data_IF_174331405072
#
_entry.id   IF_174331405072
#
_cell.length_a   1.000
_cell.length_b   1.000
_cell.length_c   1.000
_cell.angle_alpha   90.00
_cell.angle_beta   90.00
_cell.angle_gamma   90.00
#
_symmetry.space_group_name_H-M   'P 1'
#
loop_
_entity.id
_entity.type
_entity.pdbx_description
1 polymer ?
#
# COMPACT_ATOMS: atom_id res chain seq x y z
N UNK A 1 -0.15 23.52 22.43
CA UNK A 1 -1.02 22.82 21.58
C UNK A 1 -0.49 21.22 22.02
N UNK A 2 -1.53 20.61 22.99
CA UNK A 2 -1.07 19.24 23.21
C UNK A 2 -1.59 18.15 22.08
N UNK A 3 -0.44 17.76 21.39
CA UNK A 3 -0.37 16.78 20.30
C UNK A 3 -1.18 15.26 21.15
N UNK A 4 -2.82 15.48 20.76
CA UNK A 4 -3.71 14.10 21.32
C UNK A 4 -3.24 12.48 21.22
N UNK A 5 -2.27 12.61 19.71
CA UNK A 5 -2.19 11.46 19.34
C UNK A 5 -0.64 11.39 18.64
N UNK A 6 0.65 11.61 19.77
CA UNK A 6 1.64 11.60 18.72
C UNK A 6 2.81 10.12 18.87
N UNK A 7 1.83 8.94 18.62
CA UNK A 7 2.43 7.65 18.14
C UNK A 7 1.41 8.17 16.59
N UNK A 8 0.73 8.47 16.18
CA UNK A 8 0.00 8.59 14.67
C UNK A 8 0.68 9.14 14.02
N UNK A 9 0.96 10.30 14.45
CA UNK A 9 1.35 11.40 13.95
C UNK A 9 3.11 11.02 14.08
N UNK A 10 3.58 10.39 15.18
CA UNK A 10 5.20 9.62 14.71
C UNK A 10 5.50 8.76 13.82
N UNK A 11 4.17 7.84 13.35
CA UNK A 11 3.98 6.62 12.28
C UNK A 11 4.08 7.34 10.93
N UNK A 12 3.39 8.58 10.83
CA UNK A 12 3.82 8.82 9.52
C UNK A 12 4.63 9.99 9.77
N UNK A 13 5.72 10.46 10.46
CA UNK A 13 7.16 10.83 10.08
C UNK A 13 8.01 10.14 10.26
N UNK A 14 7.77 9.03 10.68
CA UNK A 14 9.22 8.26 11.30
C UNK A 14 8.77 7.28 10.21
N UNK A 15 8.46 6.80 9.64
CA UNK A 15 8.72 5.40 8.92
C UNK A 15 8.64 5.87 7.11
N UNK A 16 9.56 5.77 6.42
CA UNK A 16 9.76 5.42 4.93
C UNK A 16 8.60 4.74 4.32
N UNK A 17 7.71 5.26 3.62
CA UNK A 17 6.60 5.60 2.49
C UNK A 17 6.92 5.13 1.48
N UNK A 18 5.92 3.88 1.02
CA UNK A 18 5.91 3.19 -0.55
C UNK A 18 4.24 3.36 -0.87
N UNK A 19 3.66 4.94 -0.93
CA UNK A 19 2.30 5.50 -0.99
C UNK A 19 2.42 6.64 -2.22
N UNK A 20 1.21 6.61 -2.35
CA UNK A 20 1.21 7.94 -3.46
C UNK A 20 0.78 8.93 -2.71
N UNK A 21 1.90 10.17 -3.17
CA UNK A 21 1.66 11.61 -1.96
C UNK A 21 0.47 12.08 -1.89
N UNK A 22 -0.98 11.81 -2.73
CA UNK A 22 -1.80 12.54 -2.17
C UNK A 22 -2.72 11.38 -1.37
N UNK A 23 -1.98 10.62 -1.30
CA UNK A 23 -2.95 10.00 -0.22
C UNK A 23 -2.28 9.70 0.84
N UNK A 24 -0.47 10.30 1.38
CA UNK A 24 0.20 10.45 2.41
C UNK A 24 -0.34 11.74 2.94
N UNK A 25 -0.91 12.91 1.72
CA UNK A 25 -1.33 13.84 2.29
C UNK A 25 -2.99 14.02 3.59
N UNK A 26 -3.42 13.09 2.67
CA UNK A 26 -5.23 12.33 3.24
C UNK A 26 -5.17 12.02 4.37
N UNK A 27 -3.76 11.24 4.62
CA UNK A 27 -3.41 10.77 6.13
C UNK A 27 -2.96 11.56 7.19
N UNK A 28 -2.24 12.53 6.17
CA UNK A 28 -1.68 14.31 7.45
C UNK A 28 -3.15 14.31 7.53
N UNK A 29 -4.06 15.20 7.11
CA UNK A 29 -5.00 15.95 7.27
C UNK A 29 -6.19 15.38 7.97
N UNK A 30 -6.09 13.51 8.18
CA UNK A 30 -6.81 12.93 8.92
C UNK A 30 -6.57 13.16 10.84
N UNK A 31 -5.09 13.03 10.29
CA UNK A 31 -4.31 13.08 12.17
C UNK A 31 -4.42 14.77 13.05
N UNK A 32 -4.06 15.64 12.27
CA UNK A 32 -4.46 17.26 12.01
C UNK A 32 -5.89 17.24 12.13
N UNK A 33 -7.07 17.14 12.05
CA UNK A 33 -8.22 17.36 12.17
C UNK A 33 -8.70 16.32 13.37
N UNK A 34 -7.95 15.17 14.12
CA UNK A 34 -8.45 14.68 15.04
C UNK A 34 -6.94 15.27 16.13
N UNK A 35 -5.94 15.83 16.36
CA UNK A 35 -5.46 16.38 16.96
C UNK A 35 -6.21 17.66 17.25
N UNK A 36 -7.02 18.16 16.61
CA UNK A 36 -8.00 19.82 16.74
C UNK A 36 -9.20 19.10 17.40
N UNK A 37 -9.28 17.45 18.13
CA UNK A 37 -10.74 17.78 18.94
C UNK A 37 -11.75 17.24 18.34
N UNK A 38 -12.03 17.43 16.38
CA UNK A 38 -13.03 17.14 15.70
C UNK A 38 -12.77 15.31 15.38
N UNK A 39 -14.14 14.84 16.02
CA UNK A 39 -13.99 13.34 15.79
C UNK A 39 -15.74 13.22 15.68
N UNK A 40 -15.22 12.17 14.64
CA UNK A 40 -16.54 11.18 14.01
C UNK A 40 -17.31 10.74 15.02
N UNK A 41 -18.33 10.75 15.12
CA UNK A 41 -19.08 9.81 16.01
C UNK A 41 -19.29 8.30 15.15
N UNK A 42 -19.10 7.43 16.26
CA UNK A 42 -19.91 6.10 16.29
C UNK A 42 -20.54 5.68 15.05
N UNK A 43 -21.85 6.65 14.95
CA UNK A 43 -22.70 6.16 13.90
C UNK A 43 -22.27 6.70 12.70
N UNK A 44 -21.36 7.73 12.34
CA UNK A 44 -20.80 8.32 11.06
C UNK A 44 -19.90 7.37 10.75
N UNK A 45 -19.03 6.88 11.47
CA UNK A 45 -17.72 5.45 11.44
C UNK A 45 -18.86 4.89 10.86
N UNK A 46 -19.94 4.42 11.45
CA UNK A 46 -20.31 3.04 11.25
C UNK A 46 -20.70 3.07 10.00
N UNK A 47 -21.66 3.99 9.49
CA UNK A 47 -22.10 4.83 8.26
C UNK A 47 -20.92 4.75 7.20
N UNK A 48 -19.54 5.15 7.01
CA UNK A 48 -18.66 5.02 6.36
C UNK A 48 -18.41 3.39 6.40
N UNK A 49 -18.37 2.87 7.15
CA UNK A 49 -17.82 1.35 7.25
C UNK A 49 -18.60 0.46 6.13
N UNK A 50 -19.74 0.51 6.27
CA UNK A 50 -20.69 0.09 5.12
C UNK A 50 -20.45 -1.30 5.12
N UNK A 51 -21.18 -2.29 4.42
CA UNK A 51 -20.76 -3.57 4.45
C UNK A 51 -19.85 -3.58 3.47
N UNK A 52 -18.81 -3.81 4.15
CA UNK A 52 -17.05 -3.82 3.42
C UNK A 52 -16.93 -5.67 3.43
N UNK A 53 -16.79 -5.89 2.08
CA UNK A 53 -15.69 -7.41 2.38
C UNK A 53 -14.00 -6.88 3.05
N UNK A 54 -13.88 -7.72 3.85
CA UNK A 54 -12.90 -7.86 4.92
C UNK A 54 -11.60 -8.05 4.27
N UNK A 55 -10.34 -6.81 3.83
CA UNK A 55 -9.57 -6.41 3.58
C UNK A 55 -8.68 -7.24 4.05
N UNK A 56 -7.96 -8.37 3.10
CA UNK A 56 -6.84 -9.06 4.45
C UNK A 56 -7.09 -10.30 4.20
N UNK A 57 -8.57 -10.79 4.07
CA UNK A 57 -8.90 -12.28 4.52
C UNK A 57 -9.60 -12.83 3.35
N UNK A 58 -9.61 -14.05 2.87
CA UNK A 58 -9.73 -14.81 1.70
C UNK A 58 -11.54 -15.10 1.60
N UNK A 59 -11.70 -14.30 0.81
CA UNK A 59 -13.31 -14.87 0.05
C UNK A 59 -13.18 -16.56 -0.79
N UNK A 60 -13.90 -16.84 -0.68
CA UNK A 60 -13.91 -18.16 -1.46
C UNK A 60 -15.40 -18.21 -2.30
N UNK A 61 -14.58 -18.56 -3.89
CA UNK A 61 -15.30 -18.62 -4.77
C UNK A 61 -15.66 -20.16 -5.61
N UNK A 62 -16.82 -20.99 -5.30
CA UNK A 62 -17.53 -21.81 -6.74
C UNK A 62 -16.33 -21.83 -7.82
N UNK A 63 -15.50 -22.75 -7.88
CA UNK A 63 -14.68 -22.71 -9.48
C UNK A 63 -15.36 -22.88 -10.97
N UNK A 64 -16.87 -23.64 -10.40
CA UNK A 64 -18.38 -23.89 -11.46
C UNK A 64 -19.29 -22.80 -11.44
N UNK A 65 -19.50 -22.52 -10.26
CA UNK A 65 -20.35 -21.27 -10.22
C UNK A 65 -20.22 -19.66 -10.27
N UNK A 66 -18.89 -19.52 -9.97
CA UNK A 66 -18.26 -18.30 -9.55
C UNK A 66 -18.82 -17.67 -8.66
N UNK A 67 -19.99 -18.32 -7.59
CA UNK A 67 -20.75 -17.64 -6.73
C UNK A 67 -19.19 -17.57 -5.47
N UNK A 68 -19.94 -17.05 -4.20
CA UNK A 68 -18.88 -16.90 -2.90
C UNK A 68 -19.76 -18.06 -2.11
N UNK A 69 -18.72 -18.73 -1.89
CA UNK A 69 -19.35 -20.20 -1.12
C UNK A 69 -19.03 -20.45 0.67
N UNK A 70 -18.03 -19.47 1.12
CA UNK A 70 -17.55 -19.08 2.15
C UNK A 70 -16.30 -17.87 2.24
N UNK A 71 -15.73 -17.50 3.51
CA UNK A 71 -14.09 -17.14 3.81
C UNK A 71 -13.45 -18.07 4.49
N UNK A 72 -12.45 -18.70 4.28
CA UNK A 72 -10.94 -19.26 4.60
C UNK A 72 -11.18 -18.81 6.30
N UNK A 73 -11.00 -20.45 6.94
CA UNK A 73 -10.93 -20.40 8.11
C UNK A 73 -12.22 -20.66 9.02
N UNK A 74 -13.52 -20.63 7.95
CA UNK A 74 -14.62 -21.18 8.73
C UNK A 74 -14.73 -22.41 7.89
N UNK A 75 -15.47 -23.47 8.85
CA UNK A 75 -15.39 -24.79 8.22
C UNK A 75 -16.60 -24.30 6.61
N UNK A 76 -16.30 -24.96 5.49
CA UNK A 76 -16.77 -25.08 4.66
C UNK A 76 -18.26 -26.13 4.86
N UNK A 77 -19.48 -25.58 5.21
CA UNK A 77 -20.49 -26.71 5.01
C UNK A 77 -20.53 -26.91 3.82
N UNK A 78 -20.10 -27.85 3.34
CA UNK A 78 -20.86 -28.49 1.43
C UNK A 78 -21.85 -28.55 2.10
N UNK A 79 -22.30 -28.07 1.25
CA UNK A 79 -24.08 -27.95 0.68
C UNK A 79 -23.54 -29.26 -0.19
N UNK A 80 -24.50 -30.33 0.48
CA UNK A 80 -24.19 -31.67 -0.19
C UNK A 80 -23.97 -32.64 0.04
N UNK A 81 -24.45 -33.45 1.29
CA UNK A 81 -24.08 -34.57 1.57
C UNK A 81 -25.33 -35.01 0.49
N UNK A 82 -25.42 -35.66 -0.85
CA UNK A 82 -26.15 -36.45 -1.28
C UNK A 82 -26.75 -37.62 -0.10
N UNK A 83 -27.96 -37.98 -0.20
CA UNK A 83 -27.67 -39.32 0.27
C UNK A 83 -27.30 -40.29 -0.35
N UNK A 84 -26.91 -40.82 0.34
CA UNK A 84 -25.78 -41.91 -0.54
C UNK A 84 -24.33 -42.08 -0.77
N UNK A 85 -24.15 -42.14 0.47
CA UNK A 85 -22.27 -42.33 0.76
C UNK A 85 -21.13 -42.62 0.20
N UNK A 86 -21.10 -41.83 -0.75
CA UNK A 86 -19.98 -41.39 -1.59
C UNK A 86 -19.49 -39.99 -1.32
N UNK A 87 -18.34 -40.06 -1.05
CA UNK A 87 -17.83 -38.49 -0.78
C UNK A 87 -17.83 -37.81 -1.95
N UNK A 88 -18.76 -36.48 -1.92
CA UNK A 88 -18.86 -35.54 -2.99
C UNK A 88 -17.04 -35.45 -3.43
N UNK A 89 -17.44 -35.11 -4.59
CA UNK A 89 -15.68 -34.49 -5.24
C UNK A 89 -15.25 -32.86 -4.61
N UNK A 90 -14.25 -32.98 -3.75
CA UNK A 90 -14.25 -31.46 -3.22
C UNK A 90 -14.10 -30.53 -4.16
N UNK A 91 -15.01 -30.13 -3.67
CA UNK A 91 -15.54 -29.09 -4.44
C UNK A 91 -14.30 -27.73 -4.59
N UNK A 92 -13.92 -27.31 -5.75
CA UNK A 92 -12.58 -26.88 -6.38
C UNK A 92 -13.31 -25.07 -6.22
N UNK A 93 -12.54 -24.31 -5.25
CA UNK A 93 -13.00 -23.15 -5.07
C UNK A 93 -11.66 -22.38 -5.46
N UNK A 94 -11.59 -20.95 -5.70
CA UNK A 94 -10.99 -20.43 -5.76
C UNK A 94 -10.73 -19.06 -4.60
N UNK A 95 -9.39 -18.62 -3.83
CA UNK A 95 -9.80 -18.22 -3.01
C UNK A 95 -9.28 -16.51 -3.32
N UNK A 96 -10.00 -15.12 -3.38
CA UNK A 96 -9.50 -14.27 -3.41
C UNK A 96 -9.41 -13.43 -2.33
N UNK A 97 -8.79 -12.62 -2.45
CA UNK A 97 -7.98 -11.86 -0.83
C UNK A 97 -7.58 -10.12 -1.15
N UNK A 98 -8.53 -9.74 -0.90
CA UNK A 98 -8.83 -7.96 -0.90
C UNK A 98 -7.48 -7.46 -0.51
N UNK A 99 -6.69 -6.39 -1.05
CA UNK A 99 -5.52 -5.99 -0.53
C UNK A 99 -6.36 -4.18 -0.81
N UNK A 100 -6.99 -3.93 0.09
CA UNK A 100 -7.58 -2.23 -0.77
C UNK A 100 -7.21 -1.44 0.67
N UNK A 101 -7.16 0.14 0.06
CA UNK A 101 -6.76 0.69 0.89
C UNK A 101 -5.16 0.72 1.51
N UNK A 102 -4.60 1.88 2.37
CA UNK A 102 -3.55 1.88 2.96
C UNK A 102 -2.96 0.06 3.93
N UNK A 103 -1.90 0.25 3.00
CA UNK A 103 -0.77 -1.13 3.50
C UNK A 103 0.06 -0.67 4.85
N UNK A 104 -0.31 -1.45 5.66
CA UNK A 104 0.02 -1.50 7.04
C UNK A 104 0.57 -2.65 7.71
N UNK A 105 1.97 -2.97 8.52
CA UNK A 105 2.37 -4.59 9.19
C UNK A 105 1.65 -4.87 9.95
N UNK A 106 0.74 -3.89 11.02
CA UNK A 106 0.03 -4.22 11.60
C UNK A 106 -1.48 -3.86 11.43
N UNK A 107 -2.41 -4.64 11.65
CA UNK A 107 -3.77 -4.46 11.76
C UNK A 107 -4.19 -3.33 12.54
N UNK A 108 -3.75 -2.83 13.83
CA UNK A 108 -3.78 -1.98 14.77
C UNK A 108 -3.56 -0.44 14.24
N UNK A 109 -2.50 -0.71 13.25
CA UNK A 109 -1.98 0.70 12.60
C UNK A 109 -3.45 1.10 11.40
N UNK A 110 -4.19 0.27 10.58
CA UNK A 110 -5.30 0.44 9.77
C UNK A 110 -6.14 0.67 10.12
N UNK A 111 -6.52 -0.22 11.18
CA UNK A 111 -8.57 -0.21 11.58
C UNK A 111 -8.96 0.61 12.39
N UNK A 112 -7.90 1.68 13.02
CA UNK A 112 -7.69 2.71 13.84
C UNK A 112 -7.66 4.17 12.83
N UNK A 113 -7.51 4.28 11.89
CA UNK A 113 -7.94 5.37 11.08
C UNK A 113 -9.32 5.41 10.46
N UNK A 114 -9.97 6.31 10.73
CA UNK A 114 -11.13 7.03 10.56
C UNK A 114 -11.08 7.12 8.70
N UNK A 115 -11.50 5.57 8.08
CA UNK A 115 -11.47 6.13 6.48
C UNK A 115 -11.60 4.58 6.16
N UNK A 116 -11.89 4.13 5.10
CA UNK A 116 -12.45 2.81 4.26
C UNK A 116 -11.77 1.89 4.72
N UNK A 117 -11.13 1.55 6.07
CA UNK A 117 -9.61 0.99 6.52
C UNK A 117 -8.46 0.17 5.75
N UNK A 118 -7.71 -0.21 6.10
CA UNK A 118 -6.14 -0.17 5.61
C UNK A 118 -6.40 -1.55 5.65
N UNK A 119 -5.19 -2.17 4.76
CA UNK A 119 -4.75 -3.76 4.88
C UNK A 119 -3.67 -4.11 5.64
N UNK A 120 -3.61 -5.18 6.63
CA UNK A 120 -2.09 -5.71 7.20
C UNK A 120 -1.48 -6.50 6.37
N UNK A 121 -0.30 -6.44 6.19
CA UNK A 121 0.53 -7.48 5.44
C UNK A 121 0.63 -8.89 6.15
N UNK A 122 0.20 -8.98 7.58
CA UNK A 122 0.05 -10.03 8.54
C UNK A 122 -1.01 -10.76 8.18
N UNK A 123 -2.09 -9.72 8.02
CA UNK A 123 -3.41 -10.61 7.76
C UNK A 123 -2.88 -11.27 6.61
N UNK A 124 -3.24 -10.65 5.18
CA UNK A 124 -2.85 -10.80 3.96
C UNK A 124 -1.84 -11.88 3.86
N UNK A 125 -1.11 -12.12 4.85
CA UNK A 125 0.08 -13.20 4.88
C UNK A 125 -0.46 -14.52 5.34
N UNK A 126 -1.30 -14.47 6.41
CA UNK A 126 -2.10 -15.64 7.50
C UNK A 126 -3.29 -16.18 6.23
N UNK A 127 -4.22 -15.33 5.89
CA UNK A 127 -4.64 -15.55 4.83
C UNK A 127 -4.22 -16.68 3.50
N UNK A 128 -3.45 -15.99 2.88
CA UNK A 128 -2.31 -16.64 1.69
C UNK A 128 -1.84 -17.88 2.01
N UNK A 129 -1.45 -17.90 3.58
CA UNK A 129 -1.29 -19.64 4.25
C UNK A 129 -1.88 -20.54 3.77
N UNK A 130 -2.90 -20.17 4.75
CA UNK A 130 -4.15 -20.93 4.27
C UNK A 130 -4.59 -21.86 3.21
N UNK A 131 -5.13 -20.47 2.42
CA UNK A 131 -5.69 -20.99 0.94
C UNK A 131 -4.12 -21.71 0.17
N UNK A 132 -3.13 -21.34 0.47
CA UNK A 132 -1.91 -22.09 0.17
C UNK A 132 -1.90 -23.73 0.24
N UNK A 133 -2.48 -23.79 1.54
CA UNK A 133 -2.40 -25.20 2.53
C UNK A 133 -3.59 -25.92 1.77
N UNK A 134 -5.13 -25.14 1.88
CA UNK A 134 -5.93 -25.47 1.52
C UNK A 134 -6.46 -26.77 0.19
N UNK A 135 -6.27 -27.91 0.09
CA UNK A 135 -6.26 -28.99 -0.81
C UNK A 135 -7.17 -28.31 -2.15
N UNK A 136 -8.72 -27.64 -0.92
CA UNK A 136 -9.76 -26.92 -2.36
C UNK A 136 -10.03 -26.06 -3.25
N UNK A 137 -8.62 -25.48 -2.78
CA UNK A 137 -7.67 -24.14 -3.24
C UNK A 137 -6.93 -24.40 -4.49
N UNK A 138 -7.66 -24.28 -5.64
CA UNK A 138 -6.81 -24.78 -6.49
C UNK A 138 -6.43 -23.58 -7.27
N UNK A 139 -6.46 -21.81 -6.68
CA UNK A 139 -5.88 -20.96 -7.27
C UNK A 139 -5.98 -19.70 -6.14
N UNK A 140 -4.94 -18.91 -6.71
CA UNK A 140 -5.26 -17.63 -4.83
C UNK A 140 -5.46 -16.73 -6.11
N UNK A 141 -6.23 -15.58 -5.74
CA UNK A 141 -6.16 -14.32 -6.71
C UNK A 141 -6.14 -12.80 -5.57
N UNK A 142 -5.29 -12.41 -5.46
CA UNK A 142 -4.92 -11.06 -4.83
C UNK A 142 -5.52 -10.03 -5.70
N UNK A 143 -6.88 -9.59 -5.25
CA UNK A 143 -7.22 -8.56 -5.75
C UNK A 143 -7.12 -7.10 -5.09
N UNK A 144 -6.57 -6.20 -5.71
CA UNK A 144 -5.78 -5.03 -5.50
C UNK A 144 -6.95 -3.75 -5.61
N UNK A 145 -6.70 -2.95 -4.71
CA UNK A 145 -7.37 -1.53 -5.09
C UNK A 145 -6.84 -0.61 -4.11
N UNK A 146 -5.38 -0.37 -4.10
CA UNK A 146 -4.38 0.12 -2.99
C UNK A 146 -3.27 1.16 -3.81
N UNK A 147 -3.03 2.30 -2.84
CA UNK A 147 -2.02 3.49 -3.35
C UNK A 147 -0.66 3.03 -2.64
N UNK A 148 -0.54 1.67 -2.14
CA UNK A 148 0.85 1.53 -1.61
C UNK A 148 0.08 1.74 0.33
N UNK A 149 1.40 2.33 1.28
CA UNK A 149 1.34 2.26 2.35
C UNK A 149 2.94 2.32 3.06
N UNK A 150 3.12 1.69 4.42
CA UNK A 150 4.19 1.86 4.83
C UNK A 150 5.34 0.39 4.27
N UNK A 151 6.79 0.61 3.92
CA UNK A 151 7.43 -0.20 3.47
C UNK A 151 7.57 -1.76 4.27
N UNK A 152 6.87 -1.68 5.80
CA UNK A 152 7.43 -2.20 6.43
C UNK A 152 6.50 -3.54 6.12
N UNK A 153 7.04 -5.00 6.58
CA UNK A 153 6.54 -6.18 5.84
C UNK A 153 5.88 -6.09 4.56
N UNK A 154 6.12 -5.30 3.82
CA UNK A 154 6.05 -5.66 2.72
C UNK A 154 7.12 -6.39 1.75
N UNK A 155 8.07 -6.33 1.99
CA UNK A 155 9.01 -7.51 1.36
C UNK A 155 9.00 -8.72 1.47
N UNK A 156 8.74 -8.90 2.87
CA UNK A 156 8.41 -10.01 3.69
C UNK A 156 7.06 -10.87 2.87
N UNK A 157 5.70 -10.05 2.58
CA UNK A 157 4.68 -11.09 1.83
C UNK A 157 4.99 -10.72 0.72
N UNK A 158 5.82 -10.07 0.24
CA UNK A 158 5.90 -10.42 -1.51
C UNK A 158 6.67 -11.75 -1.85
N UNK A 159 8.21 -11.65 -1.05
CA UNK A 159 8.84 -12.95 -0.95
C UNK A 159 8.32 -14.35 -0.71
N UNK A 160 7.45 -14.31 0.48
CA UNK A 160 6.56 -15.11 0.75
C UNK A 160 5.95 -15.86 -0.61
N UNK A 161 5.21 -14.64 -1.13
CA UNK A 161 4.36 -15.04 -2.77
C UNK A 161 4.79 -15.61 -3.41
N UNK A 162 6.00 -15.03 -3.87
CA UNK A 162 7.27 -15.19 -4.79
C UNK A 162 7.78 -16.56 -4.74
N UNK A 163 8.04 -17.07 -3.19
CA UNK A 163 8.49 -18.52 -3.24
C UNK A 163 7.34 -19.46 -3.54
N UNK A 164 6.00 -19.14 -3.22
CA UNK A 164 4.86 -19.93 -3.81
C UNK A 164 4.59 -19.94 -4.95
N UNK A 165 5.13 -19.30 -5.65
CA UNK A 165 5.24 -19.90 -7.12
C UNK A 165 5.34 -21.68 -8.19
N UNK A 166 4.20 -21.27 -8.63
CA UNK A 166 4.68 -23.32 -9.03
C UNK A 166 3.55 -24.01 -8.46
N UNK A 167 3.08 -23.85 -6.82
CA UNK A 167 2.06 -24.43 -5.97
C UNK A 167 1.11 -24.42 -6.41
N UNK A 168 0.28 -23.64 -6.91
CA UNK A 168 -0.88 -22.98 -7.38
C UNK A 168 -0.51 -21.83 -8.42
N UNK A 169 -1.55 -21.13 -8.84
CA UNK A 169 -1.64 -20.54 -9.55
C UNK A 169 -1.88 -18.98 -8.72
N UNK A 170 -1.30 -17.78 -8.39
CA UNK A 170 -1.29 -16.73 -8.04
C UNK A 170 -1.33 -15.76 -8.72
N UNK A 171 -2.29 -15.25 -8.87
CA UNK A 171 -2.97 -13.96 -9.51
C UNK A 171 -2.94 -12.51 -8.98
N UNK A 172 -2.23 -11.19 -8.81
CA UNK A 172 -2.95 -9.92 -8.87
C UNK A 172 -3.81 -10.07 -9.80
N UNK A 173 -5.08 -9.69 -9.35
CA UNK A 173 -6.18 -8.82 -9.98
C UNK A 173 -5.93 -6.93 -9.46
N UNK A 174 -5.72 -6.58 -10.70
CA UNK A 174 -6.10 -5.10 -10.03
C UNK A 174 -7.09 -4.36 -10.24
N UNK A 175 -8.11 -3.86 -9.73
CA UNK A 175 -9.38 -3.16 -9.58
C UNK A 175 -9.10 -1.86 -10.30
N UNK A 176 -8.73 -0.83 -9.58
CA UNK A 176 -8.61 0.79 -10.08
C UNK A 176 -7.11 0.76 -9.95
N UNK A 177 -6.27 0.26 -8.57
CA UNK A 177 -4.96 1.06 -8.14
C UNK A 177 -4.03 -0.57 -7.99
N UNK A 178 -3.46 -0.50 -7.85
CA UNK A 178 -1.91 -1.34 -7.23
C UNK A 178 -0.76 -0.76 -7.43
N UNK A 179 -0.83 0.95 -6.83
CA UNK A 179 0.32 1.00 -6.78
C UNK A 179 1.34 1.41 -5.37
N UNK A 180 3.11 1.22 -6.08
CA UNK A 180 3.93 1.37 -4.78
C UNK A 180 3.97 0.30 -3.32
N UNK A 181 4.04 -0.17 -2.96
CA UNK A 181 3.85 -1.04 -1.60
C UNK A 181 2.82 -2.30 -2.15
N UNK A 182 1.77 -1.69 -2.89
CA UNK A 182 0.44 -2.60 -3.43
C UNK A 182 1.30 -3.45 -4.76
N UNK A 183 2.19 -2.54 -5.49
CA UNK A 183 2.25 -3.10 -6.87
C UNK A 183 3.79 -4.06 -6.34
N UNK A 184 4.33 -3.64 -5.48
CA UNK A 184 5.76 -4.60 -5.12
C UNK A 184 5.29 -6.09 -4.64
N UNK A 185 4.04 -5.61 -4.01
CA UNK A 185 3.22 -7.47 -3.51
C UNK A 185 2.79 -7.91 -4.82
N UNK A 186 2.32 -7.28 -5.81
CA UNK A 186 1.40 -7.60 -7.37
C UNK A 186 2.15 -8.11 -7.81
N UNK A 187 3.71 -7.88 -7.97
CA UNK A 187 4.82 -7.99 -8.79
C UNK A 187 5.22 -9.42 -8.22
N UNK A 188 5.14 -9.82 -6.86
CA UNK A 188 5.46 -11.28 -6.65
C UNK A 188 4.20 -12.41 -7.28
N UNK A 189 3.33 -11.79 -7.95
CA UNK A 189 2.24 -12.99 -8.35
C UNK A 189 2.91 -13.55 -9.86
N UNK A 190 2.34 -14.58 -9.69
CA UNK A 190 2.53 -15.50 -11.25
C UNK A 190 2.30 -14.72 -12.37
N UNK A 191 0.63 -13.71 -12.29
CA UNK A 191 0.32 -13.04 -13.20
C UNK A 191 -0.39 -11.75 -12.56
N UNK A 192 0.18 -10.52 -13.60
CA UNK A 192 -0.68 -9.29 -12.85
C UNK A 192 -1.70 -8.92 -13.80
N UNK A 193 -2.71 -9.41 -13.96
CA UNK A 193 -3.96 -8.38 -14.75
C UNK A 193 -4.80 -6.91 -14.15
N UNK A 194 -5.07 -6.23 -15.33
CA UNK A 194 -5.51 -4.77 -14.88
C UNK A 194 -6.67 -4.62 -15.10
N UNK A 195 -7.57 -4.84 -14.80
CA UNK A 195 -8.59 -4.28 -15.05
C UNK A 195 -8.88 -3.07 -16.06
N UNK A 196 -9.87 -3.07 -17.16
CA UNK A 196 -9.50 -1.40 -18.03
C UNK A 196 -9.79 -0.16 -17.30
N UNK A 197 -9.30 0.68 -17.76
CA UNK A 197 -8.91 1.90 -16.83
C UNK A 197 -7.98 1.55 -15.33
N UNK A 198 -8.09 0.80 -15.08
CA UNK A 198 -6.97 0.37 -13.86
C UNK A 198 -5.31 0.99 -14.36
N UNK A 199 -4.85 0.84 -12.77
CA UNK A 199 -3.07 1.28 -12.74
C UNK A 199 -2.23 0.60 -11.85
N UNK A 200 -0.96 0.70 -12.14
CA UNK A 200 -0.07 0.17 -11.92
C UNK A 200 1.17 0.68 -11.42
N UNK A 201 2.45 0.81 -10.81
CA UNK A 201 3.47 1.43 -10.67
C UNK A 201 3.78 2.24 -9.47
N UNK A 202 4.36 3.38 -9.50
CA UNK A 202 4.65 4.48 -8.34
C UNK A 202 5.60 3.27 -7.43
N UNK A 203 6.82 3.10 -8.47
CA UNK A 203 7.44 2.11 -7.98
C UNK A 203 8.63 3.68 -7.45
N UNK A 204 9.25 3.25 -5.93
CA UNK A 204 9.71 4.44 -5.07
C UNK A 204 9.38 4.26 -4.07
N UNK A 205 10.28 5.24 -3.08
CA UNK A 205 10.39 5.40 -1.83
C UNK A 205 10.17 6.60 -1.14
N UNK A 206 9.51 7.35 -0.60
CA UNK A 206 9.80 8.61 0.48
C UNK A 206 10.32 8.43 1.59
N UNK A 207 10.95 9.59 2.37
CA UNK A 207 10.28 9.95 3.62
C UNK A 207 9.79 11.39 4.32
N UNK A 208 9.20 11.78 5.14
CA UNK A 208 8.71 13.03 5.11
C UNK A 208 9.17 13.65 5.90
N UNK A 209 10.03 14.65 6.98
CA UNK A 209 10.80 15.31 7.81
C UNK A 209 9.75 16.85 7.65
N UNK A 210 9.07 17.02 9.10
CA UNK A 210 8.04 18.04 9.26
C UNK A 210 8.57 19.18 10.37
N UNK A 211 9.47 20.13 10.01
CA UNK A 211 10.00 21.73 10.68
C UNK A 211 8.49 21.76 11.08
N UNK A 212 8.78 21.93 12.62
CA UNK A 212 7.80 23.35 13.45
C UNK A 212 8.73 23.35 14.12
N UNK A 213 9.96 23.52 14.25
CA UNK A 213 10.35 24.63 15.08
C UNK A 213 10.04 26.24 14.95
N UNK A 214 9.93 26.86 14.04
CA UNK A 214 9.65 28.48 13.90
C UNK A 214 8.61 28.59 14.66
N UNK A 215 7.56 27.42 14.03
CA UNK A 215 6.35 27.56 14.74
C UNK A 215 6.10 27.44 16.27
N UNK A 216 6.77 26.68 16.69
CA UNK A 216 6.75 26.41 18.32
C UNK A 216 7.60 27.72 18.94
N UNK A 217 8.50 28.68 18.32
CA UNK A 217 9.31 29.72 18.82
C UNK A 217 8.06 30.59 18.02
N UNK A 218 7.68 30.69 17.26
CA UNK A 218 6.42 32.19 17.33
C UNK A 218 5.30 31.83 18.53
N UNK A 219 5.18 31.23 19.06
CA UNK A 219 4.00 30.64 20.28
C UNK A 219 4.95 30.19 22.04
N UNK A 220 6.09 31.26 21.22
CA UNK A 220 7.12 31.12 23.07
C UNK A 220 7.58 30.09 23.36
N UNK A 221 6.88 29.05 22.64
CA UNK A 221 7.58 27.99 22.53
C UNK A 221 9.30 27.10 22.60
N UNK A 222 9.88 26.38 23.48
CA UNK A 222 11.10 26.32 23.42
C UNK A 222 11.76 24.93 23.96
N UNK A 223 11.71 24.32 22.58
CA UNK A 223 12.34 22.22 23.24
C UNK A 223 13.91 22.68 23.31
N UNK A 224 13.95 21.74 24.21
CA UNK A 224 15.74 21.24 24.23
C UNK A 224 15.65 19.82 24.49
N UNK A 225 16.69 18.99 23.93
CA UNK A 225 17.02 17.96 24.16
C UNK A 225 17.50 17.47 24.91
N UNK A 226 17.49 16.42 25.65
CA UNK A 226 18.79 16.25 26.82
C UNK A 226 18.83 14.35 26.80
N UNK A 227 19.65 14.35 25.78
CA UNK A 227 19.35 12.96 25.12
C UNK A 227 21.27 12.42 25.31
N UNK A 228 21.20 10.74 25.55
CA UNK A 228 22.55 9.80 25.20
C UNK A 228 22.45 9.15 23.50
N UNK A 229 23.49 9.41 23.19
CA UNK A 229 23.76 8.74 21.89
C UNK A 229 23.67 9.67 21.09
N UNK A 230 25.11 9.94 20.25
CA UNK A 230 25.09 11.25 18.92
C UNK A 230 23.41 11.78 18.18
N UNK A 231 23.02 10.41 17.58
CA UNK A 231 22.30 10.31 16.47
C UNK A 231 20.48 9.68 17.03
N UNK A 232 20.24 9.94 18.57
CA UNK A 232 18.86 9.81 19.50
C UNK A 232 18.03 10.47 18.84
N UNK A 233 18.21 11.88 18.89
CA UNK A 233 17.47 12.94 18.40
C UNK A 233 16.93 13.70 16.75
N UNK A 234 18.35 12.44 16.27
CA UNK A 234 18.34 13.15 15.21
C UNK A 234 17.29 13.13 13.96
N UNK A 235 16.50 14.04 13.05
CA UNK A 235 15.45 13.89 12.56
C UNK A 235 14.20 14.64 12.83
N UNK A 236 14.44 15.31 14.24
CA UNK A 236 12.82 15.39 15.29
C UNK A 236 12.70 16.66 14.68
N UNK A 237 11.48 16.95 14.88
CA UNK A 237 10.44 17.55 14.34
C UNK A 237 10.39 19.00 14.71
N UNK A 238 11.10 19.29 15.32
CA UNK A 238 11.09 20.50 16.69
C UNK A 238 12.71 21.47 16.32
N UNK A 239 13.99 20.53 15.44
CA UNK A 239 14.82 21.07 14.47
C UNK A 239 14.98 21.02 13.01
N UNK A 240 15.60 21.85 12.79
CA UNK A 240 15.55 21.84 11.37
C UNK A 240 16.56 20.54 11.00
N UNK A 241 16.36 19.75 9.83
CA UNK A 241 16.71 18.93 9.31
C UNK A 241 18.42 19.12 9.00
N UNK A 242 19.30 18.73 9.60
CA UNK A 242 20.82 18.53 9.56
C UNK A 242 21.39 18.05 7.83
N UNK A 243 22.45 18.23 7.65
CA UNK A 243 22.71 17.77 6.82
C UNK A 243 23.42 16.27 6.60
N UNK A 244 23.82 16.12 7.81
CA UNK A 244 24.35 15.05 8.02
C UNK A 244 23.10 13.57 8.58
N UNK A 245 22.01 14.74 9.07
CA UNK A 245 20.28 13.70 9.07
C UNK A 245 19.93 13.42 7.89
N UNK A 246 19.89 14.56 6.73
CA UNK A 246 19.52 14.20 5.83
C UNK A 246 20.25 13.12 4.78
N UNK A 247 21.46 12.92 4.66
CA UNK A 247 22.25 12.08 4.37
C UNK A 247 21.73 10.49 5.09
N UNK A 248 21.58 10.35 6.14
CA UNK A 248 21.17 9.17 6.87
C UNK A 248 19.68 8.70 6.30
N UNK A 249 18.86 9.49 6.52
CA UNK A 249 17.57 9.37 5.91
C UNK A 249 17.65 9.17 3.93
N UNK A 250 18.09 9.66 3.50
CA UNK A 250 18.18 9.37 2.35
C UNK A 250 19.23 7.97 2.03
N UNK A 251 19.90 7.96 2.62
CA UNK A 251 20.74 6.16 2.71
C UNK A 251 19.49 4.97 3.13
N UNK A 252 18.83 5.30 3.93
CA UNK A 252 17.60 4.45 4.22
C UNK A 252 16.84 4.40 3.38
N UNK A 253 16.56 5.05 2.64
CA UNK A 253 14.91 5.64 1.60
C UNK A 253 15.70 4.65 0.44
N UNK A 254 16.93 4.91 -0.22
CA UNK A 254 17.93 4.11 -1.21
C UNK A 254 18.15 2.84 -1.00
N UNK A 255 18.45 2.34 0.48
CA UNK A 255 18.34 0.84 0.54
C UNK A 255 16.85 0.15 0.35
N UNK A 256 15.21 0.80 0.79
CA UNK A 256 14.24 0.76 0.42
C UNK A 256 14.21 0.33 -0.75
N UNK A 257 14.68 1.21 -1.41
CA UNK A 257 14.10 1.57 -3.02
C UNK A 257 15.22 0.50 -3.87
N UNK A 258 16.25 -0.05 -3.44
CA UNK A 258 16.60 -1.03 -3.79
C UNK A 258 16.25 -1.90 -3.88
N UNK A 259 15.88 -2.88 -2.51
CA UNK A 259 15.18 -3.58 -2.35
C UNK A 259 13.75 -3.49 -2.87
N UNK A 260 12.76 -2.79 -3.06
CA UNK A 260 11.70 -2.59 -3.80
C UNK A 260 12.28 -3.28 -5.86
N UNK A 261 12.94 -2.50 -6.15
CA UNK A 261 13.42 -2.45 -7.77
C UNK A 261 14.00 -3.95 -7.93
N UNK A 262 14.58 -4.39 -7.16
CA UNK A 262 15.27 -6.15 -6.80
C UNK A 262 14.16 -6.87 -7.13
N UNK A 263 13.10 -7.02 -6.41
CA UNK A 263 11.89 -7.64 -6.06
C UNK A 263 10.81 -7.58 -7.23
N UNK A 264 10.87 -6.17 -7.60
CA UNK A 264 9.94 -6.06 -8.84
C UNK A 264 10.69 -6.64 -10.17
N UNK A 265 12.09 -6.37 -10.16
CA UNK A 265 13.30 -6.93 -11.62
C UNK A 265 12.47 -8.43 -11.56
N UNK A 266 12.99 -9.00 -10.37
CA UNK A 266 12.72 -10.55 -10.10
C UNK A 266 11.66 -11.45 -10.37
N UNK A 267 10.17 -10.24 -9.87
CA UNK A 267 8.95 -10.83 -9.93
C UNK A 267 8.55 -10.62 -11.50
N UNK A 268 8.89 -10.10 -12.08
CA UNK A 268 8.69 -9.51 -13.62
C UNK A 268 9.75 -10.02 -14.68
N UNK A 269 10.50 -10.90 -13.82
CA UNK A 269 12.03 -11.53 -14.87
C UNK A 269 12.54 -10.84 -15.77
N UNK A 270 12.68 -9.21 -15.32
CA UNK A 270 13.07 -8.16 -15.92
C UNK A 270 14.73 -7.89 -15.69
N UNK A 271 15.82 -6.95 -15.78
CA UNK A 271 16.80 -6.45 -15.22
C UNK A 271 16.38 -5.25 -14.49
N UNK A 272 16.82 -4.86 -13.11
CA UNK A 272 16.51 -4.19 -12.11
C UNK A 272 16.61 -2.66 -13.07
N UNK A 273 17.74 -2.10 -14.08
CA UNK A 273 17.94 -1.20 -15.09
C UNK A 273 16.48 -0.76 -15.64
N UNK A 274 15.69 -1.84 -16.07
CA UNK A 274 14.44 -1.68 -17.01
C UNK A 274 13.27 -1.68 -15.33
N UNK A 275 13.32 -1.86 -14.55
CA UNK A 275 12.36 -1.20 -13.93
C UNK A 275 12.46 0.55 -13.35
N UNK A 276 13.82 0.90 -13.31
CA UNK A 276 14.42 1.66 -12.51
C UNK A 276 14.19 2.71 -13.73
N UNK A 277 14.32 2.41 -14.83
CA UNK A 277 14.68 3.76 -16.30
C UNK A 277 12.89 3.44 -16.85
N UNK A 278 12.74 2.44 -17.07
CA UNK A 278 11.14 1.95 -17.70
C UNK A 278 9.96 1.72 -17.01
N UNK A 279 10.08 2.00 -15.75
CA UNK A 279 8.80 1.40 -15.41
C UNK A 279 8.13 2.22 -14.75
N UNK A 280 8.00 3.61 -15.18
CA UNK A 280 6.97 4.87 -15.18
C UNK A 280 8.07 5.65 -14.28
N UNK A 281 9.53 5.82 -12.99
CA UNK A 281 10.06 5.98 -12.84
C UNK A 281 9.70 6.86 -11.34
N UNK A 282 8.69 6.08 -10.77
CA UNK A 282 7.83 6.34 -9.70
C UNK A 282 6.47 6.78 -10.15
N UNK A 283 5.80 6.84 -11.70
CA UNK A 283 4.82 7.58 -12.06
C UNK A 283 3.77 5.43 -11.49
N UNK A 284 2.50 5.89 -12.03
CA UNK A 284 1.74 4.74 -12.06
C UNK A 284 1.13 4.70 -13.83
N UNK A 285 1.25 3.81 -14.65
CA UNK A 285 0.99 3.37 -15.86
C UNK A 285 -0.24 2.97 -15.88
N UNK A 286 -1.47 3.29 -17.02
CA UNK A 286 -2.50 2.98 -17.45
C UNK A 286 -2.55 1.25 -17.67
N UNK A 287 -3.72 0.65 -17.50
CA UNK A 287 -3.78 -0.63 -18.03
C UNK A 287 -2.64 -1.45 -19.40
N UNK A 288 -3.25 -0.93 -20.57
CA UNK A 288 -2.38 -0.99 -21.62
C UNK A 288 -1.15 -0.52 -21.90
N UNK A 289 -0.72 0.41 -20.99
CA UNK A 289 0.60 1.13 -21.15
C UNK A 289 1.65 0.06 -20.10
N UNK A 290 0.88 0.05 -18.89
CA UNK A 290 1.48 -0.87 -18.41
C UNK A 290 1.87 -2.26 -19.09
N UNK A 291 1.10 -3.49 -19.58
CA UNK A 291 1.35 -4.50 -20.36
C UNK A 291 2.12 -4.18 -20.92
N UNK A 292 2.30 -3.22 -21.83
CA UNK A 292 3.48 -2.87 -22.98
C UNK A 292 5.40 -2.58 -22.62
N UNK A 293 4.60 -2.05 -21.64
CA UNK A 293 6.41 -1.40 -20.44
C UNK A 293 6.60 -2.98 -19.69
N UNK A 294 5.54 -3.91 -19.97
CA UNK A 294 6.23 -5.25 -19.12
C UNK A 294 5.56 -5.16 -17.44
N UNK A 295 5.04 -3.85 -17.24
CA UNK A 295 4.79 -4.12 -15.68
C UNK A 295 3.59 -4.93 -15.37
N UNK A 296 2.53 -5.42 -16.54
CA UNK A 296 1.04 -6.58 -16.24
C UNK A 296 1.80 -6.98 -17.54
N UNK A 297 0.66 -8.11 -17.30
CA UNK A 297 0.34 -9.31 -18.55
C UNK A 297 -0.89 -8.98 -18.91
N UNK A 298 -1.75 -8.86 -18.66
CA UNK A 298 -3.32 -8.44 -19.00
C UNK A 298 -4.06 -7.18 -18.62
N UNK A 299 -5.24 -7.68 -19.85
CA UNK A 299 -5.71 -6.19 -19.52
C UNK A 299 -7.20 -7.09 -19.02
N UNK A 300 -8.14 -7.10 -18.12
CA UNK A 300 -9.02 -8.18 -18.30
C UNK A 300 -10.09 -7.57 -16.84
N UNK A 301 -11.47 -7.73 -16.52
CA UNK A 301 -12.29 -7.61 -15.15
C UNK A 301 -11.90 -8.64 -14.91
N UNK A 302 -11.76 -8.58 -13.25
CA UNK A 302 -12.19 -10.36 -11.83
C UNK A 302 -13.02 -11.02 -12.27
N UNK A 303 -14.08 -11.02 -12.97
CA UNK A 303 -14.78 -12.10 -13.31
C UNK A 303 -14.42 -12.72 -14.84
N UNK A 304 -13.72 -11.91 -15.16
CA UNK A 304 -12.91 -12.46 -17.05
C UNK A 304 -11.74 -13.37 -16.17
N UNK A 305 -11.35 -12.64 -15.23
CA UNK A 305 -9.87 -13.30 -14.30
C UNK A 305 -10.26 -14.49 -13.84
N UNK A 306 -11.72 -14.63 -13.07
CA UNK A 306 -11.96 -15.90 -12.50
C UNK A 306 -12.56 -17.37 -13.25
N UNK A 307 -13.51 -16.62 -14.59
CA UNK A 307 -13.50 -17.70 -15.14
C UNK A 307 -12.38 -18.40 -16.14
N UNK A 308 -11.60 -17.52 -16.32
CA UNK A 308 -10.33 -18.26 -16.38
C UNK A 308 -9.33 -19.26 -15.62
N UNK A 309 -9.48 -18.34 -14.89
CA UNK A 309 -8.82 -19.40 -13.48
C UNK A 309 -9.47 -20.47 -13.12
N UNK A 310 -11.34 -20.63 -13.12
CA UNK A 310 -11.99 -21.52 -13.16
C UNK A 310 -11.07 -22.84 -14.14
N UNK A 311 -11.49 -22.44 -15.22
CA UNK A 311 -11.00 -23.23 -16.32
C UNK A 311 -9.68 -24.01 -16.63
N UNK A 312 -8.80 -23.20 -15.87
CA UNK A 312 -6.91 -23.32 -15.56
C UNK A 312 -7.20 -25.30 -15.24
N UNK A 313 -6.61 -26.10 -15.78
CA UNK A 313 -6.03 -27.47 -15.23
C UNK A 313 -5.37 -27.62 -13.89
N UNK A 314 -5.58 -27.79 -12.86
CA UNK A 314 -4.40 -27.89 -12.19
C UNK A 314 -3.07 -29.01 -12.54
N UNK A 315 -2.36 -28.23 -12.97
CA UNK A 315 -0.79 -29.26 -12.77
C UNK A 315 -0.51 -29.82 -11.80
N UNK A 316 -0.83 -30.58 -11.88
CA UNK A 316 -0.14 -31.38 -10.39
C UNK A 316 1.47 -32.29 -11.36
N UNK A 317 2.48 -30.88 -10.72
CA UNK A 317 4.03 -31.38 -10.92
C UNK A 317 4.83 -29.98 -10.65
N UNK A 318 5.91 -30.05 -10.29
CA UNK A 318 6.89 -29.27 -9.91
C UNK A 318 7.37 -28.25 -11.25
N UNK A 319 7.19 -27.28 -11.34
CA UNK A 319 7.89 -27.32 -12.43
C UNK A 319 9.29 -26.91 -12.25
N UNK A 320 9.97 -27.83 -13.17
CA UNK A 320 11.85 -27.66 -12.88
C UNK A 320 12.68 -26.39 -12.50
N UNK A 321 13.08 -26.26 -11.30
CA UNK A 321 14.22 -25.40 -11.31
C UNK A 321 14.22 -23.67 -11.65
N UNK A 322 13.89 -22.95 -11.54
CA UNK A 322 14.21 -21.82 -11.11
C UNK A 322 15.50 -21.39 -10.14
N UNK A 323 15.94 -22.52 -9.74
CA UNK A 323 17.44 -22.28 -8.79
C UNK A 323 18.36 -23.00 -9.32
N UNK A 324 18.39 -22.65 -10.88
CA UNK A 324 19.80 -22.19 -11.38
C UNK A 324 20.44 -21.27 -11.97
N UNK A 325 19.60 -20.29 -11.79
CA UNK A 325 19.88 -18.14 -12.40
C UNK A 325 20.66 -18.12 -10.99
N UNK A 326 20.22 -18.67 -9.46
CA UNK A 326 20.59 -17.69 -8.35
C UNK A 326 22.28 -18.46 -8.26
N UNK A 327 22.80 -19.46 -8.65
CA UNK A 327 23.97 -19.76 -8.28
C UNK A 327 24.90 -19.35 -9.59
N UNK A 328 24.67 -18.55 -10.46
CA UNK A 328 25.45 -17.63 -11.58
C UNK A 328 26.09 -16.68 -11.21
N UNK A 329 25.22 -15.92 -10.32
CA UNK A 329 25.59 -14.24 -9.95
C UNK A 329 26.45 -13.94 -8.62
N UNK A 330 27.16 -15.48 -7.95
CA UNK A 330 27.55 -15.62 -6.51
C UNK A 330 28.40 -15.03 -7.08
N UNK A 331 29.39 -14.92 -8.28
CA UNK A 331 31.02 -15.06 -8.49
C UNK A 331 31.34 -13.48 -9.59
N UNK A 332 30.75 -12.27 -8.98
CA UNK A 332 30.58 -10.80 -9.66
C UNK A 332 31.24 -10.55 -8.56
N UNK A 333 32.58 -9.80 -8.86
CA UNK A 333 33.00 -8.67 -8.25
C UNK A 333 31.97 -7.41 -7.82
N UNK A 334 31.89 -7.07 -7.06
CA UNK A 334 31.11 -6.05 -6.62
C UNK A 334 31.77 -4.85 -7.56
N UNK A 335 30.43 -4.59 -8.27
CA UNK A 335 30.44 -3.41 -9.51
C UNK A 335 30.66 -1.55 -8.46
N UNK A 336 32.03 -1.35 -8.54
CA UNK A 336 31.66 0.29 -8.27
C UNK A 336 30.25 0.96 -8.12
N UNK A 337 29.50 1.40 -6.98
CA UNK A 337 29.16 2.26 -6.85
C UNK A 337 28.99 3.34 -7.65
N UNK A 338 27.56 3.74 -8.41
CA UNK A 338 27.74 4.46 -9.69
C UNK A 338 28.17 5.99 -8.79
N UNK A 339 28.08 6.66 -9.26
CA UNK A 339 28.73 8.06 -8.75
C UNK A 339 27.13 8.86 -8.89
N UNK A 340 26.85 9.13 -7.44
CA UNK A 340 26.01 10.09 -7.28
C UNK A 340 25.64 10.93 -8.41
N UNK A 341 24.11 11.30 -9.13
CA UNK A 341 24.34 12.33 -9.97
C UNK A 341 24.32 13.56 -9.60
N UNK A 342 25.35 14.51 -10.31
CA UNK A 342 25.57 15.82 -9.91
C UNK A 342 24.69 16.37 -9.05
N UNK A 343 24.70 16.73 -7.96
CA UNK A 343 23.32 17.74 -7.30
C UNK A 343 23.62 19.04 -7.80
N UNK A 344 23.35 19.44 -9.20
CA UNK A 344 23.15 20.83 -9.81
C UNK A 344 22.31 21.56 -8.91
N UNK A 345 22.96 22.49 -7.94
CA UNK A 345 22.39 23.64 -7.25
C UNK A 345 22.52 24.72 -8.17
N UNK A 346 21.25 24.96 -8.68
CA UNK A 346 20.92 26.61 -8.90
C UNK A 346 20.89 27.66 -8.44
N UNK A 347 22.07 28.35 -7.79
CA UNK A 347 22.25 28.81 -7.25
C UNK A 347 22.00 30.14 -7.89
N UNK A 348 20.98 31.08 -8.02
CA UNK A 348 20.47 31.82 -9.12
C UNK A 348 18.93 32.01 -9.58
N UNK A 349 18.51 31.99 -8.47
CA UNK A 349 17.23 33.09 -8.62
C UNK A 349 16.80 33.75 -7.63
N UNK A 350 17.37 35.36 -8.06
CA UNK A 350 17.05 36.34 -6.93
C UNK A 350 16.02 36.58 -7.15
N UNK A 351 14.67 35.90 -6.46
CA UNK A 351 13.21 36.71 -6.20
C UNK A 351 13.03 38.23 -5.56
N UNK A 352 13.26 39.06 -6.38
CA UNK A 352 12.69 40.66 -6.03
C UNK A 352 11.79 40.60 -5.23
N UNK A 353 11.98 40.92 -3.93
CA UNK A 353 11.01 40.89 -2.94
C UNK A 353 10.15 41.61 -3.51
N UNK A 354 8.85 41.45 -3.20
CA UNK A 354 7.14 41.89 -2.59
C UNK A 354 6.86 41.20 -1.22
N UNK A 355 7.57 41.90 -0.16
CA UNK A 355 6.65 41.43 0.92
C UNK A 355 4.68 41.96 0.94
N UNK A 356 3.69 41.28 0.09
CA UNK A 356 2.48 42.04 1.22
C UNK A 356 1.70 41.22 2.35
N UNK A 357 2.06 41.96 3.27
CA UNK A 357 1.33 42.06 4.25
C UNK A 357 -0.18 41.40 4.05
N UNK A 358 -0.13 39.95 4.75
CA UNK A 358 -1.47 39.18 4.33
C UNK A 358 -1.09 38.86 6.12
N UNK A 359 -1.70 39.52 7.05
CA UNK A 359 -2.90 39.52 7.93
C UNK A 359 -3.92 38.64 8.12
N UNK A 360 -4.21 37.14 8.29
CA UNK A 360 -5.38 36.74 7.93
C UNK A 360 -5.72 37.30 9.36
N UNK A 361 -7.47 37.53 8.62
CA UNK A 361 -8.29 37.93 9.62
C UNK A 361 -8.98 36.74 10.61
N UNK A 362 -8.91 37.10 12.01
CA UNK A 362 -9.79 35.80 12.29
C UNK A 362 -11.42 35.61 12.20
N UNK A 363 -11.30 34.60 12.05
CA UNK A 363 -13.04 34.60 11.87
C UNK A 363 -13.45 35.00 12.85
N UNK A 364 -14.89 35.43 12.42
CA UNK A 364 -15.29 35.49 13.68
C UNK A 364 -16.97 34.90 13.80
N UNK A 365 -17.41 34.86 14.60
CA UNK A 365 -18.54 34.11 15.05
C UNK A 365 -19.57 34.28 14.44
N UNK A 366 -19.42 35.59 13.96
CA UNK A 366 -20.99 35.65 12.45
C UNK A 366 -20.71 34.76 11.02
N UNK A 367 -19.04 34.01 10.79
CA UNK A 367 -18.67 33.20 10.08
C UNK A 367 -19.35 31.77 10.45
N UNK A 368 -19.20 31.69 11.83
CA UNK A 368 -19.82 30.24 11.97
C UNK A 368 -21.24 30.00 12.07
N UNK A 369 -22.57 30.63 12.42
CA UNK A 369 -23.31 31.35 12.06
C UNK A 369 -23.70 31.41 11.05
N UNK A 370 -23.40 31.95 9.97
CA UNK A 370 -23.23 31.86 8.75
C UNK A 370 -23.11 30.01 7.74
N UNK A 371 -22.68 29.87 8.49
CA UNK A 371 -22.23 28.21 8.32
C UNK A 371 -23.55 26.96 8.53
N UNK A 372 -23.66 27.36 9.95
CA UNK A 372 -25.07 27.00 10.47
C UNK A 372 -25.91 26.91 9.83
N UNK A 373 -26.33 28.31 8.84
CA UNK A 373 -28.17 28.85 8.63
C UNK A 373 -28.10 27.39 7.32
N UNK A 374 -26.48 27.56 6.74
CA UNK A 374 -26.86 26.96 4.87
C UNK A 374 -27.01 25.25 5.12
N UNK A 375 -25.92 25.09 5.84
CA UNK A 375 -26.65 23.25 6.92
C UNK A 375 -27.93 23.13 7.16
N UNK A 376 -28.82 24.29 7.73
CA UNK A 376 -29.88 24.02 7.76
C UNK A 376 -31.22 24.29 6.65
N UNK A 377 -31.05 24.90 6.00
CA UNK A 377 -31.52 25.50 4.62
C UNK A 377 -31.09 23.95 3.61
N UNK A 378 -30.58 23.13 3.66
CA UNK A 378 -30.34 21.98 2.80
C UNK A 378 -31.13 20.94 3.06
N UNK A 379 -31.17 20.84 4.38
CA UNK A 379 -31.68 19.64 4.98
C UNK A 379 -33.39 19.90 5.00
N UNK A 380 -33.67 20.87 4.55
CA UNK A 380 -35.74 21.60 4.54
C UNK A 380 -36.15 21.07 2.70
N UNK A 381 -35.24 20.99 1.92
CA UNK A 381 -35.40 21.37 0.52
C UNK A 381 -35.38 19.70 -0.23
N UNK A 382 -35.50 18.15 0.93
CA UNK A 382 -35.05 16.86 0.41
C UNK A 382 -36.29 16.47 1.61
N UNK A 383 -37.47 16.73 2.40
CA UNK A 383 -38.20 15.90 3.00
C UNK A 383 -39.54 15.96 2.28
#
# INVERSE_FOLDING_TARGET
>A
MTIRFPHLHAAIVQHPWAITPDRLQAIAEVVERRAEGIRLSASEIAALKGEREPNGVATLFSATTLDQVGVVGQQISVLGRGEGGSPAPVASVIAVISVFGIIAQHASEVDDISGPGGTSTERVMRSFRNALGDASVKAIVLRFNSPGGNVHGVQVLANEIFKARGQKPIIAQVDSLAASAAYWIASACDEIVVTPGGQVGSIGVYGLHRDVSKAAEAQGVKFTFVSAGKYKVEGNQYEPLTDEATQALQAQIDDYYRDFTTDVARGRGVKVSDVVGGFGEGRVEKDRVAVKLGMADRVATLDETLRRVASMKTSSGPRADHDTILHATADATEPDAPPSPPVDNPSGLQVSGNLLDASAPSATESDRDAFRRRRHAHRSRNG
#
